data_IF_650408753429
#
_entry.id   IF_650408753429
#
_cell.length_a   1.000
_cell.length_b   1.000
_cell.length_c   1.000
_cell.angle_alpha   90.00
_cell.angle_beta   90.00
_cell.angle_gamma   90.00
#
_symmetry.space_group_name_H-M   'P 1'
#
loop_
_entity.id
_entity.type
_entity.pdbx_description
1 polymer ?
#
# COMPACT_ATOMS: atom_id res chain seq x y z
N UNK A 1 1.29 -13.89 28.28
CA UNK A 1 0.33 -14.14 27.06
C UNK A 1 -0.39 -12.90 26.24
N UNK A 2 -0.24 -13.13 24.70
CA UNK A 2 -0.23 -12.45 24.24
C UNK A 2 -1.92 -12.61 23.26
N UNK A 3 -2.41 -11.83 23.58
CA UNK A 3 -4.08 -11.33 22.84
C UNK A 3 -4.08 -10.48 21.75
N UNK A 4 -5.20 -10.79 20.98
CA UNK A 4 -5.51 -9.52 20.07
C UNK A 4 -5.84 -8.18 20.89
N UNK A 5 -5.90 -7.23 20.13
CA UNK A 5 -5.87 -5.88 21.49
C UNK A 5 -7.25 -5.49 21.42
N UNK A 6 -7.98 -6.36 20.56
CA UNK A 6 -9.61 -6.24 20.77
C UNK A 6 -10.11 -6.52 22.29
N UNK A 7 -9.38 -7.84 22.50
CA UNK A 7 -10.11 -8.96 23.45
C UNK A 7 -8.95 -9.00 25.15
N UNK A 8 -7.67 -7.64 24.86
CA UNK A 8 -7.15 -7.74 26.14
C UNK A 8 -8.32 -7.21 27.43
N UNK A 9 -9.17 -6.41 27.33
CA UNK A 9 -10.46 -6.14 28.36
C UNK A 9 -10.75 -7.64 29.07
N UNK A 10 -11.34 -8.28 27.90
CA UNK A 10 -12.31 -9.58 27.77
C UNK A 10 -11.33 -10.26 28.80
N UNK A 11 -10.11 -10.72 28.35
CA UNK A 11 -9.13 -11.56 28.78
C UNK A 11 -8.82 -11.42 29.81
N UNK A 12 -8.52 -10.22 30.29
CA UNK A 12 -7.98 -9.70 31.67
C UNK A 12 -9.01 -9.78 32.75
N UNK A 13 -9.93 -9.39 32.73
CA UNK A 13 -11.52 -9.98 33.48
C UNK A 13 -11.68 -12.04 33.41
N UNK A 14 -11.33 -12.52 32.18
CA UNK A 14 -11.32 -13.79 32.60
C UNK A 14 -9.99 -14.49 33.41
N UNK A 15 -8.98 -14.05 33.24
CA UNK A 15 -8.49 -14.89 33.77
C UNK A 15 -7.80 -13.97 35.66
N UNK A 16 -8.26 -12.52 35.85
CA UNK A 16 -8.54 -12.58 37.12
C UNK A 16 -9.64 -12.99 37.82
N UNK A 17 -10.99 -13.50 37.49
CA UNK A 17 -12.05 -14.41 38.07
C UNK A 17 -11.45 -15.47 38.09
N UNK A 18 -10.36 -16.34 37.57
CA UNK A 18 -10.01 -17.44 37.15
C UNK A 18 -8.97 -18.31 38.04
N UNK A 19 -7.88 -16.57 38.40
CA UNK A 19 -6.60 -16.91 38.78
C UNK A 19 -6.35 -16.15 39.99
N UNK A 20 -6.94 -15.18 39.86
CA UNK A 20 -6.64 -13.97 40.71
C UNK A 20 -7.27 -14.18 42.38
N UNK A 21 -8.38 -15.18 42.54
CA UNK A 21 -8.40 -15.41 43.94
C UNK A 21 -7.88 -16.39 44.46
N UNK A 22 -8.27 -17.79 44.78
CA UNK A 22 -7.26 -18.87 45.93
C UNK A 22 -6.56 -19.30 45.07
N UNK A 23 -5.88 -19.56 43.63
CA UNK A 23 -4.51 -19.20 43.00
C UNK A 23 -3.51 -18.43 42.99
N UNK A 24 -4.23 -16.96 43.72
CA UNK A 24 -3.14 -15.81 44.05
C UNK A 24 -2.42 -15.48 42.87
N UNK A 25 -2.43 -16.09 41.37
CA UNK A 25 -1.90 -14.70 40.44
C UNK A 25 -2.19 -13.51 39.75
N UNK A 26 -1.41 -13.20 40.29
CA UNK A 26 -0.99 -11.50 39.83
C UNK A 26 -1.31 -11.68 37.81
N UNK A 27 -1.66 -10.58 37.80
CA UNK A 27 -2.01 -10.00 36.34
C UNK A 27 -1.15 -8.47 36.13
N UNK A 28 -0.46 -8.39 34.98
CA UNK A 28 -0.32 -7.12 34.59
C UNK A 28 -0.38 -6.92 32.84
N UNK A 29 -0.98 -5.96 33.13
CA UNK A 29 -0.60 -4.82 31.19
C UNK A 29 0.35 -4.15 31.63
N UNK A 30 1.54 -4.51 30.59
CA UNK A 30 2.37 -3.61 30.74
C UNK A 30 2.18 -2.70 28.89
N UNK A 31 1.84 -2.08 28.65
CA UNK A 31 2.04 -1.43 26.99
C UNK A 31 3.23 -0.41 27.01
N UNK A 32 3.62 -0.97 25.33
CA UNK A 32 4.68 -0.27 24.87
C UNK A 32 4.15 -0.22 23.25
N UNK A 33 4.67 0.91 23.16
CA UNK A 33 4.77 1.80 21.45
C UNK A 33 5.67 2.34 21.21
N UNK A 34 6.03 2.03 19.60
CA UNK A 34 7.12 3.16 18.73
C UNK A 34 7.02 4.84 19.67
N UNK A 35 5.86 4.71 20.63
CA UNK A 35 5.88 6.48 20.56
C UNK A 35 6.63 6.54 22.10
N UNK A 36 6.60 4.91 23.09
CA UNK A 36 6.90 5.29 24.36
C UNK A 36 8.38 5.54 24.48
N UNK A 37 9.02 6.79 25.08
CA UNK A 37 9.96 7.69 25.76
C UNK A 37 10.91 6.43 25.98
N UNK A 38 11.76 6.25 25.09
CA UNK A 38 13.14 5.11 25.45
C UNK A 38 14.30 5.95 26.96
N UNK A 39 13.65 6.49 27.64
CA UNK A 39 14.72 6.87 28.65
C UNK A 39 15.07 6.11 29.46
N UNK A 40 16.45 5.87 30.12
CA UNK A 40 16.41 4.77 30.45
C UNK A 40 15.73 4.74 31.90
N UNK A 41 15.54 5.46 32.70
CA UNK A 41 14.69 5.50 33.67
C UNK A 41 13.37 4.96 33.71
N UNK A 42 12.60 5.29 32.24
CA UNK A 42 11.40 4.13 31.68
C UNK A 42 12.07 2.94 31.28
N UNK A 43 12.77 2.57 30.73
CA UNK A 43 13.41 1.18 30.65
C UNK A 43 13.62 0.50 31.52
N UNK A 44 14.51 1.24 32.39
CA UNK A 44 14.42 0.35 34.17
C UNK A 44 13.07 0.01 34.48
N UNK A 45 12.23 1.07 34.42
CA UNK A 45 10.66 0.61 34.96
C UNK A 45 10.33 -0.31 34.62
N UNK A 46 10.41 -0.40 33.09
CA UNK A 46 9.97 -1.31 32.16
C UNK A 46 10.45 -2.97 32.86
N UNK A 47 12.02 -2.80 33.04
CA UNK A 47 12.72 -4.51 33.53
C UNK A 47 11.84 -4.55 35.23
N UNK A 48 11.34 -3.48 35.11
CA UNK A 48 11.15 -4.13 36.55
C UNK A 48 10.29 -4.63 37.05
N UNK A 49 8.95 -3.98 36.51
CA UNK A 49 7.69 -4.01 36.17
C UNK A 49 7.23 -6.30 36.15
N UNK A 50 8.79 -6.15 34.82
CA UNK A 50 8.67 -7.59 34.59
C UNK A 50 9.02 -8.65 35.54
N UNK A 51 10.11 -8.15 35.89
CA UNK A 51 10.75 -8.67 37.47
C UNK A 51 9.68 -9.07 38.57
N UNK A 52 9.63 -7.90 38.95
CA UNK A 52 8.22 -8.23 40.03
C UNK A 52 7.21 -9.41 39.48
N UNK A 53 6.29 -9.87 38.28
CA UNK A 53 5.78 -10.00 37.78
C UNK A 53 6.43 -12.15 37.58
N UNK A 54 7.62 -12.00 37.25
CA UNK A 54 8.78 -13.00 37.09
C UNK A 54 8.47 -13.50 38.74
N UNK A 55 9.10 -13.14 39.91
CA UNK A 55 9.29 -13.29 41.36
C UNK A 55 8.03 -13.84 41.85
N UNK A 56 7.00 -13.24 41.36
CA UNK A 56 5.40 -13.97 41.88
C UNK A 56 4.97 -14.68 41.09
N UNK A 57 5.38 -15.30 39.94
CA UNK A 57 5.02 -16.12 39.29
C UNK A 57 3.45 -15.82 38.89
N UNK A 58 3.71 -14.04 38.49
CA UNK A 58 2.49 -13.68 37.53
C UNK A 58 2.47 -14.05 36.16
N UNK A 59 1.12 -13.25 35.49
CA UNK A 59 1.16 -13.05 34.01
C UNK A 59 1.00 -12.28 33.21
N UNK A 60 2.02 -11.80 33.15
CA UNK A 60 1.54 -10.55 31.59
C UNK A 60 0.75 -10.90 30.45
N UNK A 61 0.01 -9.95 30.73
CA UNK A 61 -0.90 -9.78 29.66
C UNK A 61 -0.25 -8.81 28.52
N UNK A 62 -0.20 -9.17 27.16
CA UNK A 62 0.51 -8.46 26.56
C UNK A 62 -0.48 -8.11 25.25
N UNK A 63 -0.25 -7.51 24.19
CA UNK A 63 -0.77 -7.52 22.95
C UNK A 63 0.80 -7.61 22.33
N UNK A 64 0.65 -8.67 21.23
CA UNK A 64 2.21 -9.00 20.15
C UNK A 64 2.43 -7.19 19.65
N UNK A 65 1.57 -6.56 19.11
CA UNK A 65 2.43 -5.62 18.97
C UNK A 65 2.70 -4.71 19.69
N UNK A 66 3.06 -4.66 21.07
CA UNK A 66 3.68 -4.00 22.62
C UNK A 66 4.90 -4.51 22.90
N UNK A 67 4.71 -5.97 22.60
CA UNK A 67 5.77 -6.93 22.66
C UNK A 67 7.41 -6.98 21.33
N UNK A 68 6.21 -6.47 20.55
CA UNK A 68 7.42 -6.61 19.24
C UNK A 68 7.97 -5.10 19.21
N UNK A 69 6.80 -4.23 19.34
CA UNK A 69 7.45 -2.72 19.88
C UNK A 69 8.32 -2.67 20.73
N UNK A 70 9.05 -3.57 21.86
CA UNK A 70 9.79 -3.11 22.79
C UNK A 70 11.23 -3.45 21.80
N UNK A 71 10.88 -5.08 21.65
CA UNK A 71 12.11 -5.86 20.78
C UNK A 71 12.80 -4.65 20.04
N UNK A 72 11.75 -4.45 18.67
CA UNK A 72 12.13 -3.24 17.54
C UNK A 72 12.48 -1.97 17.96
N UNK A 73 12.51 -1.20 19.17
CA UNK A 73 12.51 0.42 19.52
C UNK A 73 14.40 -0.20 20.15
N UNK A 74 14.11 -1.48 21.07
CA UNK A 74 15.95 -2.06 21.12
C UNK A 74 17.02 -1.90 19.80
N UNK A 75 16.33 -1.97 18.53
CA UNK A 75 17.11 -2.31 17.68
C UNK A 75 17.56 -0.97 16.65
N UNK A 76 15.94 -0.48 16.45
CA UNK A 76 15.89 1.12 16.41
C UNK A 76 17.20 2.04 16.67
N UNK A 77 16.73 1.99 18.42
CA UNK A 77 18.47 2.89 18.75
C UNK A 77 19.94 2.15 18.74
N UNK A 78 19.76 1.36 18.12
CA UNK A 78 21.25 0.85 17.30
C UNK A 78 20.97 2.02 16.33
N UNK A 79 20.32 2.02 15.34
CA UNK A 79 20.56 2.81 13.96
C UNK A 79 20.27 4.39 14.21
N UNK A 80 19.55 4.47 15.65
CA UNK A 80 19.47 5.90 15.91
C UNK A 80 21.03 6.75 16.47
N UNK A 81 22.27 5.66 16.99
CA UNK A 81 23.08 5.58 17.11
C UNK A 81 22.96 5.88 19.05
N UNK A 82 22.03 6.09 19.28
CA UNK A 82 21.61 5.76 21.12
C UNK A 82 22.06 4.21 21.93
N UNK A 83 23.34 3.96 22.14
CA UNK A 83 23.83 2.55 22.44
C UNK A 83 23.52 2.62 23.70
N UNK A 84 23.92 3.54 24.67
CA UNK A 84 23.18 2.63 25.98
C UNK A 84 21.90 3.02 26.29
N UNK A 85 20.86 2.74 25.33
CA UNK A 85 19.80 2.64 25.90
C UNK A 85 19.08 1.31 24.94
N UNK A 86 19.60 0.93 24.01
CA UNK A 86 19.78 0.05 22.49
C UNK A 86 20.52 -0.91 23.65
N UNK A 87 21.50 -0.83 24.11
CA UNK A 87 22.39 -2.11 25.13
C UNK A 87 21.64 -2.66 26.47
N UNK A 88 20.78 -1.79 26.72
CA UNK A 88 20.15 -2.16 28.09
C UNK A 88 18.75 -2.69 27.93
N UNK A 89 17.81 -1.79 26.19
CA UNK A 89 16.55 -2.66 25.68
C UNK A 89 17.01 -4.11 25.19
N UNK A 90 18.38 -4.19 24.48
CA UNK A 90 18.26 -5.56 24.09
C UNK A 90 18.38 -6.99 24.97
N UNK A 91 19.27 -6.31 26.26
CA UNK A 91 19.74 -7.12 27.41
C UNK A 91 18.32 -7.29 27.82
N UNK A 92 17.32 -6.79 28.38
CA UNK A 92 15.92 -7.00 28.76
C UNK A 92 15.59 -7.91 28.32
N UNK A 93 15.42 -7.40 26.76
CA UNK A 93 14.40 -8.52 25.56
C UNK A 93 15.24 -9.93 25.70
N UNK A 94 16.61 -9.98 25.83
CA UNK A 94 16.90 -11.45 25.92
C UNK A 94 16.59 -12.25 26.97
N UNK A 95 16.60 -11.83 28.48
CA UNK A 95 15.95 -11.69 29.13
C UNK A 95 14.85 -12.40 29.62
N UNK A 96 13.53 -11.51 29.28
CA UNK A 96 12.57 -12.21 28.70
C UNK A 96 12.39 -13.35 27.82
N UNK A 97 13.11 -12.93 26.77
CA UNK A 97 13.23 -14.24 26.10
C UNK A 97 13.65 -15.42 26.31
N UNK A 98 14.81 -15.53 27.97
CA UNK A 98 15.50 -16.83 28.22
C UNK A 98 14.22 -17.43 29.53
N UNK A 99 13.90 -16.56 30.45
CA UNK A 99 13.04 -16.75 31.43
C UNK A 99 11.33 -16.57 31.40
N UNK A 100 10.89 -16.09 30.24
CA UNK A 100 9.68 -15.65 29.44
C UNK A 100 9.10 -17.27 29.10
N UNK A 101 7.66 -17.26 28.99
CA UNK A 101 6.69 -17.79 27.71
C UNK A 101 5.68 -17.25 27.20
N UNK A 102 6.16 -17.46 26.18
CA UNK A 102 4.96 -16.82 25.16
C UNK A 102 3.79 -17.79 25.10
N UNK A 103 2.34 -17.09 25.36
CA UNK A 103 1.23 -18.47 24.96
C UNK A 103 0.51 -17.31 24.33
N UNK A 104 0.24 -17.72 22.68
CA UNK A 104 -0.63 -16.56 22.04
C UNK A 104 -1.94 -17.31 21.56
N UNK A 105 -3.19 -16.26 21.95
CA UNK A 105 -4.20 -16.42 22.32
C UNK A 105 -4.60 -15.89 20.76
N UNK A 106 -5.68 -17.09 20.16
CA UNK A 106 -6.04 -16.27 18.57
C UNK A 106 -4.83 -16.64 17.37
N UNK A 107 -4.10 -17.73 17.24
CA UNK A 107 -2.75 -17.77 16.73
C UNK A 107 -3.05 -17.48 15.44
N UNK A 108 -4.43 -17.64 14.96
CA UNK A 108 -4.41 -17.61 13.51
C UNK A 108 -4.47 -15.83 12.97
N UNK A 109 -5.05 -15.14 13.78
CA UNK A 109 -4.90 -13.90 13.77
C UNK A 109 -3.62 -13.47 14.30
N UNK A 110 -3.54 -13.68 15.17
CA UNK A 110 -1.61 -13.00 15.85
C UNK A 110 -0.65 -12.48 14.72
N UNK A 111 -0.28 -14.28 14.66
CA UNK A 111 0.40 -14.68 13.07
C UNK A 111 0.25 -13.76 11.78
N UNK A 112 -1.10 -13.62 11.71
CA UNK A 112 -1.63 -13.60 10.11
C UNK A 112 -0.32 -12.24 9.83
N UNK A 113 -0.21 -12.53 8.29
CA UNK A 113 0.98 -11.41 7.87
C UNK A 113 0.65 -9.79 8.59
N UNK A 114 -1.12 -9.55 8.50
CA UNK A 114 -2.13 -8.65 8.59
C UNK A 114 -1.37 -6.98 9.72
N UNK A 115 -0.52 -8.29 10.72
CA UNK A 115 -0.11 -7.77 12.24
C UNK A 115 1.21 -7.65 12.09
N UNK A 116 1.70 -7.64 10.64
CA UNK A 116 3.38 -7.27 10.84
C UNK A 116 3.89 -5.65 11.53
N UNK A 117 4.68 -5.68 12.31
CA UNK A 117 4.92 -4.34 12.42
C UNK A 117 6.13 -4.02 11.67
N UNK A 118 6.28 -3.01 11.29
CA UNK A 118 7.60 -2.83 10.63
C UNK A 118 8.08 -1.38 10.90
N UNK A 119 9.46 -1.26 11.83
CA UNK A 119 9.94 -0.08 11.84
C UNK A 119 11.00 0.64 11.17
N UNK A 120 11.00 1.38 9.99
CA UNK A 120 11.73 1.80 9.00
C UNK A 120 12.91 2.70 9.65
N UNK A 121 13.44 2.77 9.44
CA UNK A 121 15.32 3.82 10.19
C UNK A 121 15.73 4.24 8.77
N UNK A 122 16.04 5.51 9.16
CA UNK A 122 17.26 6.29 8.36
C UNK A 122 16.06 7.57 7.68
N UNK A 123 16.64 8.05 6.58
CA UNK A 123 16.33 9.02 5.91
C UNK A 123 15.31 8.73 4.68
N UNK A 124 14.25 9.21 4.65
CA UNK A 124 12.76 9.31 3.41
C UNK A 124 13.84 8.94 1.94
N UNK A 125 13.50 8.26 1.66
CA UNK A 125 14.10 7.82 -0.12
C UNK A 125 13.03 7.90 -1.27
N UNK A 126 13.62 8.38 -2.54
CA UNK A 126 12.02 7.77 -3.18
C UNK A 126 12.29 6.45 -3.70
N UNK A 127 11.14 5.99 -3.83
CA UNK A 127 11.01 4.87 -4.46
C UNK A 127 11.44 4.51 -5.62
N UNK A 128 12.23 3.22 -5.59
CA UNK A 128 12.63 2.82 -6.56
C UNK A 128 11.66 2.87 -8.41
N UNK A 129 12.54 3.43 -9.19
CA UNK A 129 11.54 3.60 -10.75
C UNK A 129 10.82 5.10 -10.53
N UNK A 130 11.29 5.65 -9.42
CA UNK A 130 10.41 6.71 -9.41
C UNK A 130 11.09 8.25 -10.74
N UNK A 131 9.57 8.92 -11.35
CA UNK A 131 8.42 8.69 -11.48
C UNK A 131 7.41 7.67 -12.19
N UNK A 132 8.62 6.65 -12.61
CA UNK A 132 7.54 6.31 -14.43
C UNK A 132 6.77 5.20 -13.56
N UNK A 133 7.26 4.44 -11.70
CA UNK A 133 6.74 3.39 -11.65
C UNK A 133 5.15 3.66 -11.25
N UNK A 134 4.67 4.78 -10.75
CA UNK A 134 3.19 5.73 -10.91
C UNK A 134 2.78 5.92 -12.40
N UNK A 135 3.34 6.75 -13.01
CA UNK A 135 2.99 6.65 -14.41
C UNK A 135 2.99 5.39 -15.20
N UNK A 136 3.44 4.49 -15.19
CA UNK A 136 2.75 2.92 -16.18
C UNK A 136 1.81 2.82 -15.19
N UNK A 137 1.47 2.61 -13.72
CA UNK A 137 0.36 1.97 -13.26
C UNK A 137 -1.19 2.83 -13.79
N UNK A 138 -0.60 4.26 -13.96
CA UNK A 138 -2.00 5.28 -14.36
C UNK A 138 -1.96 4.70 -15.67
N UNK A 139 -0.95 4.66 -16.59
CA UNK A 139 -1.77 4.37 -18.34
C UNK A 139 -2.05 2.74 -18.31
N UNK A 140 -1.58 1.59 -17.14
CA UNK A 140 -2.51 0.66 -17.41
C UNK A 140 -3.35 0.44 -16.78
N UNK A 141 -3.83 0.90 -16.17
CA UNK A 141 -5.03 1.58 -15.37
C UNK A 141 -5.72 2.55 -16.32
N UNK A 142 -5.28 3.32 -17.30
CA UNK A 142 -6.08 3.57 -18.40
C UNK A 142 -6.47 2.29 -19.24
N UNK A 143 -5.82 1.41 -19.69
CA UNK A 143 -5.61 0.47 -20.58
C UNK A 143 -6.83 -0.52 -20.00
N UNK A 144 -7.15 -0.74 -18.30
CA UNK A 144 -7.80 -1.58 -17.65
C UNK A 144 -9.23 -0.76 -18.09
N UNK A 145 -9.38 0.90 -17.87
CA UNK A 145 -10.65 1.46 -17.85
C UNK A 145 -11.46 1.44 -19.13
N UNK A 146 -11.01 1.15 -20.65
CA UNK A 146 -10.76 0.59 -21.75
C UNK A 146 -11.80 -0.31 -22.08
N UNK A 147 -10.73 -1.76 -21.79
CA UNK A 147 -11.19 -3.20 -21.34
C UNK A 147 -13.00 -3.13 -21.11
N UNK A 148 -13.09 -3.32 -19.53
CA UNK A 148 -13.79 -3.29 -18.89
C UNK A 148 -15.18 -3.13 -19.68
N UNK A 149 -15.51 -2.68 -20.35
CA UNK A 149 -16.88 -2.17 -21.10
C UNK A 149 -17.48 -3.25 -21.98
N UNK A 150 -16.63 -3.91 -22.82
CA UNK A 150 -16.47 -4.75 -23.82
C UNK A 150 -16.00 -5.95 -23.37
N UNK A 151 -16.02 -6.52 -22.11
CA UNK A 151 -15.33 -7.45 -20.94
C UNK A 151 -17.04 -7.98 -20.80
N UNK A 152 -17.35 -6.87 -20.24
CA UNK A 152 -19.08 -6.71 -19.43
C UNK A 152 -20.14 -7.31 -20.34
N UNK A 153 -19.77 -7.11 -21.80
CA UNK A 153 -20.65 -7.30 -23.41
C UNK A 153 -20.11 -8.70 -23.43
N UNK A 154 -18.67 -9.15 -23.50
CA UNK A 154 -18.24 -10.59 -23.71
C UNK A 154 -18.60 -11.56 -22.78
N UNK A 155 -18.58 -11.35 -21.25
CA UNK A 155 -18.89 -12.40 -20.09
C UNK A 155 -19.62 -11.90 -19.19
N UNK A 156 -21.43 -11.86 -19.60
CA UNK A 156 -22.12 -11.15 -18.61
C UNK A 156 -22.36 -11.72 -17.44
N UNK A 157 -21.42 -13.11 -17.02
CA UNK A 157 -21.71 -13.76 -15.68
C UNK A 157 -20.56 -13.57 -15.24
N UNK A 158 -19.18 -13.11 -15.29
CA UNK A 158 -18.12 -13.23 -15.29
C UNK A 158 -17.43 -11.84 -14.61
N UNK A 159 -18.11 -10.46 -14.92
CA UNK A 159 -17.42 -9.16 -14.66
C UNK A 159 -18.78 -8.00 -14.25
N UNK A 160 -19.37 -7.45 -13.12
CA UNK A 160 -20.12 -6.38 -13.42
C UNK A 160 -19.38 -5.13 -13.16
N UNK A 161 -19.68 -4.27 -13.82
CA UNK A 161 -18.98 -3.07 -13.73
C UNK A 161 -20.56 -2.07 -13.37
N UNK A 162 -19.85 -1.30 -12.54
CA UNK A 162 -20.87 -0.41 -12.08
C UNK A 162 -19.89 1.07 -12.84
N UNK A 163 -20.98 1.73 -13.79
CA UNK A 163 -20.78 3.07 -14.46
C UNK A 163 -21.19 4.14 -13.51
N UNK A 164 -20.04 5.57 -13.45
CA UNK A 164 -20.32 6.04 -12.41
C UNK A 164 -20.65 7.23 -13.42
N UNK A 165 -21.03 8.49 -13.25
CA UNK A 165 -20.97 10.12 -13.64
C UNK A 165 -19.72 10.44 -14.41
N UNK A 166 -19.68 11.05 -15.59
CA UNK A 166 -18.62 11.72 -15.61
C UNK A 166 -18.45 10.50 -16.62
N UNK A 167 -16.30 11.13 -17.11
CA UNK A 167 -15.53 10.36 -17.64
C UNK A 167 -14.79 9.71 -16.35
N UNK A 168 -15.56 9.16 -15.21
CA UNK A 168 -15.26 8.32 -14.00
C UNK A 168 -14.56 6.95 -14.28
N UNK A 169 -13.39 6.74 -13.48
CA UNK A 169 -12.67 5.45 -13.37
C UNK A 169 -13.84 4.58 -12.79
N UNK A 170 -14.88 2.96 -13.51
CA UNK A 170 -15.65 2.43 -13.24
C UNK A 170 -15.61 1.52 -12.30
N UNK A 171 -16.57 1.06 -11.25
CA UNK A 171 -16.09 0.36 -10.25
C UNK A 171 -15.97 -1.17 -10.84
N UNK A 172 -15.21 -2.00 -10.50
CA UNK A 172 -15.21 -3.38 -11.19
C UNK A 172 -15.21 -4.42 -10.39
N UNK A 173 -16.06 -5.23 -11.00
CA UNK A 173 -16.05 -6.53 -9.84
C UNK A 173 -16.00 -7.46 -10.93
N UNK A 174 -14.79 -8.49 -10.44
CA UNK A 174 -14.22 -9.38 -11.24
C UNK A 174 -14.60 -11.07 -10.38
N UNK A 175 -15.80 -11.60 -10.92
CA UNK A 175 -16.39 -12.72 -10.18
C UNK A 175 -15.82 -14.17 -10.76
N UNK A 176 -15.10 -13.82 -11.67
CA UNK A 176 -14.76 -15.45 -12.64
C UNK A 176 -13.53 -15.54 -13.10
N UNK A 177 -12.81 -16.37 -13.07
CA UNK A 177 -11.24 -16.31 -13.52
C UNK A 177 -11.26 -16.33 -15.23
N UNK A 178 -12.28 -16.76 -15.81
CA UNK A 178 -12.12 -16.17 -17.64
C UNK A 178 -12.12 -14.92 -17.64
N UNK A 179 -12.81 -14.12 -17.27
CA UNK A 179 -12.37 -12.42 -17.08
C UNK A 179 -10.97 -11.84 -16.94
N UNK A 180 -10.76 -12.20 -16.05
CA UNK A 180 -9.05 -12.02 -15.20
C UNK A 180 -8.05 -12.52 -16.35
N UNK A 181 -8.59 -13.50 -17.26
CA UNK A 181 -7.24 -13.61 -18.06
C UNK A 181 -7.64 -13.05 -19.12
N UNK A 182 -8.85 -12.83 -19.96
CA UNK A 182 -8.99 -12.09 -21.38
C UNK A 182 -8.48 -10.51 -20.75
N UNK A 183 -8.96 -10.03 -19.45
CA UNK A 183 -8.70 -8.53 -19.66
C UNK A 183 -6.98 -8.51 -19.29
N UNK A 184 -6.34 -9.07 -18.92
CA UNK A 184 -4.70 -9.29 -18.91
C UNK A 184 -4.20 -9.83 -20.10
N UNK A 185 -4.52 -10.50 -20.88
CA UNK A 185 -4.41 -10.77 -22.42
C UNK A 185 -4.42 -9.51 -23.22
N UNK A 186 -5.65 -8.75 -22.94
CA UNK A 186 -5.57 -7.63 -23.75
C UNK A 186 -4.80 -6.57 -23.18
N UNK A 187 -4.77 -6.42 -21.58
CA UNK A 187 -3.60 -5.34 -21.68
C UNK A 187 -2.45 -5.32 -22.13
N UNK A 188 -1.95 -6.84 -21.95
CA UNK A 188 -0.51 -7.38 -22.67
C UNK A 188 -0.57 -6.91 -24.27
N UNK A 189 -1.55 -7.17 -25.34
CA UNK A 189 -1.40 -6.93 -26.52
C UNK A 189 -1.05 -5.76 -26.67
N UNK A 190 -2.19 -4.77 -25.94
CA UNK A 190 -2.13 -2.64 -26.02
C UNK A 190 -1.03 -2.80 -25.95
N UNK A 191 -0.27 -2.94 -24.90
CA UNK A 191 1.29 -2.22 -23.96
C UNK A 191 2.13 -3.27 -25.90
N UNK A 192 2.24 -3.45 -26.02
CA UNK A 192 2.76 -4.93 -27.27
C UNK A 192 2.67 -4.13 -28.38
N UNK A 193 1.25 -3.20 -28.98
CA UNK A 193 1.34 -2.72 -29.99
C UNK A 193 1.32 -1.43 -29.54
N UNK A 194 2.06 -0.73 -28.34
CA UNK A 194 2.66 0.34 -28.71
C UNK A 194 1.87 1.50 -27.67
N UNK A 195 0.30 1.01 -27.21
CA UNK A 195 -0.38 1.67 -27.01
C UNK A 195 -0.35 2.40 -25.71
N UNK A 196 -0.70 3.38 -24.98
CA UNK A 196 -0.58 4.30 -23.86
C UNK A 196 1.61 4.69 -23.93
N UNK A 197 2.07 4.55 -24.81
CA UNK A 197 3.34 4.96 -25.01
C UNK A 197 4.55 3.88 -23.96
N UNK A 198 3.82 2.50 -23.07
CA UNK A 198 4.32 2.58 -22.02
C UNK A 198 5.94 1.80 -22.11
N UNK A 199 5.95 1.26 -23.29
CA UNK A 199 7.17 1.00 -23.58
C UNK A 199 7.42 1.08 -25.00
N UNK A 200 8.67 1.29 -25.80
CA UNK A 200 9.37 2.05 -26.75
C UNK A 200 9.46 1.11 -27.61
N UNK A 201 7.89 0.38 -27.95
CA UNK A 201 7.73 -0.72 -28.93
C UNK A 201 7.64 -0.21 -30.05
N UNK A 202 8.10 0.70 -30.43
CA UNK A 202 8.02 1.53 -32.13
C UNK A 202 9.37 1.32 -32.82
N UNK A 203 10.32 0.90 -32.34
CA UNK A 203 11.71 0.36 -32.23
C UNK A 203 11.66 -0.68 -32.43
N UNK A 204 10.69 -2.21 -32.40
CA UNK A 204 11.16 -3.14 -31.75
C UNK A 204 10.65 -4.30 -32.97
N UNK A 205 11.20 -5.14 -33.84
CA UNK A 205 11.35 -5.91 -34.56
C UNK A 205 10.16 -7.10 -33.92
N UNK A 206 9.12 -7.91 -34.97
CA UNK A 206 8.56 -9.12 -34.89
C UNK A 206 9.04 -9.76 -33.17
N UNK A 207 10.51 -10.38 -33.16
CA UNK A 207 11.03 -10.85 -32.61
C UNK A 207 11.30 -10.55 -31.33
N UNK A 208 11.77 -8.91 -31.08
CA UNK A 208 11.77 -8.32 -29.92
C UNK A 208 10.18 -8.07 -29.44
N UNK A 209 9.70 -7.75 -29.47
CA UNK A 209 7.90 -7.77 -29.47
C UNK A 209 7.19 -9.21 -29.10
N UNK A 210 7.96 -9.98 -29.52
CA UNK A 210 6.83 -11.51 -29.18
C UNK A 210 8.21 -11.68 -28.10
N UNK A 211 9.23 -11.74 -27.87
CA UNK A 211 9.95 -11.78 -26.00
C UNK A 211 9.19 -10.71 -25.12
N UNK A 212 9.30 -9.55 -25.32
CA UNK A 212 8.49 -8.80 -24.12
C UNK A 212 7.14 -9.31 -23.90
N UNK A 213 6.37 -9.66 -24.62
CA UNK A 213 4.94 -10.38 -24.97
C UNK A 213 5.23 -11.80 -24.10
N UNK A 214 5.99 -12.58 -24.37
CA UNK A 214 5.96 -13.44 -23.23
C UNK A 214 6.59 -13.11 -21.61
N UNK A 215 8.25 -12.28 -21.74
CA UNK A 215 8.20 -11.65 -20.57
C UNK A 215 7.03 -11.04 -19.78
N UNK A 216 6.33 -10.21 -20.46
CA UNK A 216 5.27 -9.73 -19.30
C UNK A 216 4.16 -10.56 -19.28
N UNK A 217 3.86 -11.96 -19.80
CA UNK A 217 2.50 -12.88 -19.89
C UNK A 217 2.83 -13.99 -18.89
N UNK A 218 3.79 -14.55 -19.12
CA UNK A 218 4.32 -16.40 -18.99
C UNK A 218 4.51 -15.97 -17.32
N UNK A 219 4.08 -16.99 -16.31
CA UNK A 219 4.84 -17.11 -15.08
C UNK A 219 5.87 -17.78 -15.23
N UNK A 220 6.09 -18.64 -16.05
CA UNK A 220 7.28 -19.37 -16.32
C UNK A 220 8.57 -18.97 -17.39
N UNK A 221 9.64 -17.92 -16.74
CA UNK A 221 10.57 -17.57 -18.22
C UNK A 221 11.70 -18.23 -18.44
N UNK A 222 11.96 -18.63 -19.67
CA UNK A 222 13.47 -19.39 -19.44
C UNK A 222 14.91 -18.94 -19.17
N UNK A 223 15.42 -18.74 -18.81
CA UNK A 223 17.09 -18.46 -18.35
C UNK A 223 17.25 -17.78 -19.56
N UNK A 224 17.31 -18.24 -20.77
CA UNK A 224 17.59 -17.88 -21.76
C UNK A 224 16.69 -16.51 -22.40
N UNK A 225 15.70 -16.32 -21.72
CA UNK A 225 14.79 -15.76 -22.45
C UNK A 225 15.14 -14.29 -21.47
N UNK A 226 15.43 -14.74 -20.56
CA UNK A 226 15.42 -13.46 -19.73
C UNK A 226 16.79 -12.89 -19.45
N UNK A 227 18.00 -13.25 -20.47
CA UNK A 227 19.02 -12.66 -20.52
C UNK A 227 18.37 -11.96 -21.95
N UNK A 228 17.69 -12.72 -22.91
CA UNK A 228 17.47 -11.98 -24.32
C UNK A 228 17.00 -10.75 -23.65
N UNK A 229 16.11 -10.42 -22.64
CA UNK A 229 15.27 -9.22 -22.91
C UNK A 229 16.19 -8.21 -22.14
N UNK A 230 17.14 -8.54 -20.92
CA UNK A 230 18.15 -7.96 -20.47
C UNK A 230 18.93 -7.79 -21.64
N UNK A 231 19.74 -8.20 -22.17
CA UNK A 231 20.47 -7.74 -23.13
C UNK A 231 19.86 -6.62 -24.53
N UNK A 232 18.20 -6.88 -24.25
CA UNK A 232 17.51 -5.97 -25.62
C UNK A 232 17.35 -4.55 -25.12
N UNK A 233 17.49 -4.30 -23.42
CA UNK A 233 17.21 -3.54 -22.54
C UNK A 233 18.17 -2.68 -21.67
N UNK A 234 18.95 -3.41 -22.35
CA UNK A 234 20.44 -3.19 -21.51
C UNK A 234 20.89 -1.61 -21.40
N UNK A 235 21.14 -0.92 -23.02
CA UNK A 235 20.96 0.28 -22.99
C UNK A 235 19.81 1.02 -23.20
N UNK A 236 18.79 0.55 -22.44
CA UNK A 236 17.73 1.32 -21.87
C UNK A 236 17.13 0.71 -20.43
N UNK A 237 17.49 1.62 -19.91
CA UNK A 237 17.56 1.56 -18.26
C UNK A 237 15.98 1.84 -17.60
N UNK A 238 15.36 2.89 -18.20
CA UNK A 238 13.88 3.03 -18.22
C UNK A 238 12.96 1.88 -18.65
N UNK A 239 13.25 1.77 -19.72
CA UNK A 239 12.43 0.75 -19.85
C UNK A 239 12.41 -0.68 -19.33
N UNK A 240 13.59 -1.09 -18.99
CA UNK A 240 13.79 -2.60 -18.29
C UNK A 240 13.18 -2.07 -17.29
N UNK A 241 13.29 -0.97 -16.09
CA UNK A 241 12.06 -0.85 -15.14
C UNK A 241 10.88 -0.99 -15.42
N UNK A 242 9.95 -0.53 -16.04
CA UNK A 242 9.11 -0.84 -16.99
C UNK A 242 8.85 -2.26 -17.28
N UNK A 243 9.59 -2.71 -18.01
CA UNK A 243 8.97 -3.96 -18.21
C UNK A 243 9.16 -5.07 -16.94
N UNK A 244 9.85 -4.67 -16.04
CA UNK A 244 9.96 -5.60 -14.94
C UNK A 244 8.72 -5.21 -14.09
N UNK A 245 8.36 -3.82 -14.13
CA UNK A 245 6.85 -3.17 -13.30
C UNK A 245 5.79 -4.18 -14.12
N UNK A 246 5.78 -3.99 -15.12
CA UNK A 246 4.94 -4.96 -16.19
C UNK A 246 4.32 -5.68 -15.30
N UNK A 247 5.54 -6.97 -15.62
CA UNK A 247 5.74 -8.27 -15.37
C UNK A 247 5.21 -8.70 -13.79
N UNK A 248 5.59 -7.60 -13.28
CA UNK A 248 4.61 -7.45 -11.80
C UNK A 248 3.41 -7.36 -11.60
N UNK A 249 2.74 -6.09 -12.32
CA UNK A 249 1.76 -5.95 -12.32
C UNK A 249 0.84 -7.19 -13.09
N UNK A 250 1.13 -7.88 -14.05
CA UNK A 250 0.36 -8.76 -15.43
C UNK A 250 0.19 -10.17 -14.06
N UNK A 251 2.15 -10.82 -14.60
CA UNK A 251 2.24 -12.31 -14.28
C UNK A 251 1.98 -12.27 -12.71
N UNK A 252 2.43 -11.84 -11.72
CA UNK A 252 2.08 -11.60 -10.27
C UNK A 252 0.49 -11.09 -10.12
N UNK A 253 0.13 -10.60 -10.86
CA UNK A 253 -1.37 -10.54 -10.35
C UNK A 253 -2.01 -9.65 -9.71
N UNK A 254 -0.71 -8.45 -9.28
CA UNK A 254 -1.32 -7.25 -8.15
C UNK A 254 -2.04 -6.66 -9.32
N UNK A 255 -2.01 -6.17 -10.42
CA UNK A 255 -3.33 -5.09 -10.70
C UNK A 255 -4.97 -5.94 -10.50
N UNK A 256 -5.20 -7.14 -10.79
CA UNK A 256 -5.93 -8.02 -10.76
C UNK A 256 -6.80 -8.37 -8.76
N UNK A 257 -5.74 -8.32 -7.92
CA UNK A 257 -5.72 -8.04 -6.59
C UNK A 257 -6.45 -6.88 -6.51
N UNK A 258 -5.79 -5.76 -7.17
CA UNK A 258 -6.25 -4.54 -6.65
C UNK A 258 -7.92 -4.18 -7.05
N UNK A 259 -8.19 -4.18 -8.51
CA UNK A 259 -9.18 -4.39 -8.59
C UNK A 259 -10.03 -5.15 -8.21
N UNK A 260 -9.76 -6.18 -7.28
CA UNK A 260 -10.74 -7.11 -6.84
C UNK A 260 -11.08 -6.84 -5.19
N UNK A 261 -10.46 -5.62 -4.87
CA UNK A 261 -10.81 -4.68 -3.55
C UNK A 261 -11.90 -3.97 -3.64
N UNK A 262 -12.51 -3.88 -2.46
CA UNK A 262 -13.57 -2.98 -2.83
C UNK A 262 -13.01 -1.51 -1.98
N UNK A 263 -13.36 -0.56 -2.83
CA UNK A 263 -13.07 1.07 -2.60
C UNK A 263 -14.01 1.32 -0.85
N UNK A 264 -13.81 2.16 -0.10
CA UNK A 264 -14.28 2.34 0.87
C UNK A 264 -14.58 1.58 1.90
N UNK A 265 -14.07 0.41 1.54
CA UNK A 265 -14.67 -0.77 2.57
C UNK A 265 -12.83 -1.67 3.23
N UNK A 266 -12.18 -1.76 2.40
CA UNK A 266 -10.87 -2.44 2.16
C UNK A 266 -9.97 -1.57 2.03
N UNK A 267 -10.18 -0.59 1.02
CA UNK A 267 -8.64 0.76 1.32
C UNK A 267 -9.49 2.26 1.19
N UNK A 268 -8.72 3.01 1.02
CA UNK A 268 -9.29 4.72 0.62
C UNK A 268 -7.94 5.77 1.66
N UNK A 269 -8.03 7.03 0.77
CA UNK A 269 -7.52 7.65 1.32
C UNK A 269 -7.58 8.05 2.81
N UNK A 270 -6.87 8.60 4.28
CA UNK A 270 -6.92 8.36 5.11
C UNK A 270 -6.71 10.13 5.21
N UNK A 271 -7.56 10.77 5.60
CA UNK A 271 -7.73 12.51 5.50
C UNK A 271 -7.26 13.13 6.16
N UNK A 272 -6.33 13.16 7.25
CA UNK A 272 -5.46 13.73 8.65
C UNK A 272 -3.92 12.79 7.92
N UNK A 273 -3.69 11.99 7.31
CA UNK A 273 -2.23 11.70 6.86
C UNK A 273 -2.23 12.19 5.38
N UNK A 274 -0.81 11.78 4.78
CA UNK A 274 -0.33 12.11 3.23
C UNK A 274 -1.35 11.17 2.34
N UNK A 275 -1.54 11.76 1.22
CA UNK A 275 -2.68 11.58 0.36
C UNK A 275 -1.95 9.75 -0.03
N UNK A 276 -2.03 8.53 0.29
CA UNK A 276 -1.91 7.40 0.04
C UNK A 276 -2.84 6.48 0.71
N UNK A 277 -3.34 5.49 0.04
CA UNK A 277 -4.46 4.92 0.42
C UNK A 277 -3.52 4.10 1.15
N UNK A 278 -4.68 3.70 2.25
CA UNK A 278 -4.66 2.44 3.62
C UNK A 278 -5.12 1.83 3.57
N UNK A 279 -4.99 0.59 4.43
CA UNK A 279 -6.21 -0.41 4.68
C UNK A 279 -7.72 0.05 5.53
N UNK A 280 -8.25 0.01 5.40
CA UNK A 280 -9.56 0.03 6.02
C UNK A 280 -10.32 -0.97 7.15
N UNK A 281 -10.26 -0.52 8.64
CA UNK A 281 -11.04 -1.19 9.55
C UNK A 281 -11.94 -1.75 9.09
N UNK A 282 -13.01 -0.91 8.55
CA UNK A 282 -14.61 -0.95 8.96
C UNK A 282 -14.80 0.09 7.16
N UNK A 283 -16.05 -0.62 7.10
CA UNK A 283 -16.58 0.69 5.72
C UNK A 283 -16.50 2.37 6.01
N UNK A 284 -15.70 2.79 5.17
CA UNK A 284 -15.35 4.67 5.98
C UNK A 284 -14.31 4.63 7.09
N UNK A 285 -13.90 3.52 7.32
CA UNK A 285 -13.28 3.65 9.09
C UNK A 285 -11.86 3.53 8.01
N UNK A 286 -10.84 4.38 7.78
CA UNK A 286 -9.37 4.26 7.29
C UNK A 286 -8.26 3.94 8.86
N UNK A 287 -7.31 3.00 8.36
CA UNK A 287 -6.31 2.85 9.76
C UNK A 287 -5.59 3.80 9.69
N UNK A 288 -5.33 4.04 11.30
CA UNK A 288 -4.05 5.46 11.49
C UNK A 288 -3.11 4.79 11.24
N UNK A 289 -3.06 4.08 11.34
CA UNK A 289 -1.07 3.27 11.47
C UNK A 289 -0.72 2.18 10.40
N UNK A 290 -1.61 1.67 9.59
CA UNK A 290 -1.79 0.69 8.61
C UNK A 290 -0.98 1.03 7.38
N UNK A 291 -0.37 0.05 6.69
CA UNK A 291 0.78 0.75 5.54
C UNK A 291 0.46 -1.02 4.44
N UNK A 292 0.38 -0.50 3.39
CA UNK A 292 0.50 -1.90 2.13
C UNK A 292 1.95 -2.06 2.07
N UNK A 293 2.19 -3.48 2.62
CA UNK A 293 3.63 -3.84 2.71
C UNK A 293 4.29 -3.50 1.37
N UNK A 294 3.44 -3.80 0.01
CA UNK A 294 4.15 -3.77 -1.36
C UNK A 294 4.12 -2.15 -1.80
N UNK A 295 4.76 -1.68 -2.59
CA UNK A 295 4.60 -0.62 -2.96
C UNK A 295 3.75 -0.52 -4.03
N UNK A 296 3.73 -1.10 -5.32
CA UNK A 296 2.91 -1.39 -6.33
C UNK A 296 1.56 -1.28 -6.01
N UNK A 297 1.16 -2.31 -4.99
CA UNK A 297 -0.38 -2.02 -4.74
C UNK A 297 -0.41 -0.48 -3.94
N UNK A 298 0.59 -0.27 -3.06
CA UNK A 298 0.41 0.93 -2.11
C UNK A 298 -0.34 1.83 -3.03
N UNK A 299 0.75 2.34 -4.55
CA UNK A 299 0.42 3.03 -5.22
C UNK A 299 -1.17 3.21 -6.49
N UNK A 300 -0.89 1.93 -6.74
CA UNK A 300 -2.25 1.25 -7.16
C UNK A 300 -3.63 1.27 -6.77
N UNK A 301 -3.55 1.16 -5.00
CA UNK A 301 -4.55 1.64 -4.46
C UNK A 301 -4.85 3.37 -3.98
N UNK A 302 -3.75 3.80 -4.13
CA UNK A 302 -4.03 5.25 -3.92
C UNK A 302 -4.28 5.95 -5.33
N UNK A 303 -3.75 5.43 -6.29
CA UNK A 303 -4.84 5.83 -8.07
C UNK A 303 -6.18 5.31 -7.94
N UNK A 304 -6.36 4.41 -7.54
CA UNK A 304 -8.02 4.16 -7.72
C UNK A 304 -8.70 4.58 -6.04
N UNK A 305 -8.03 4.89 -5.35
CA UNK A 305 -9.38 6.01 -4.25
C UNK A 305 -9.12 7.44 -4.80
N UNK A 306 -8.35 7.75 -5.34
CA UNK A 306 -8.22 9.21 -5.94
C UNK A 306 -9.38 9.09 -6.95
N UNK A 307 -9.48 7.84 -8.21
CA UNK A 307 -10.28 8.17 -9.20
C UNK A 307 -11.29 7.72 -8.56
N UNK A 308 -12.21 7.05 -7.99
CA UNK A 308 -13.23 6.56 -6.95
C UNK A 308 -13.51 7.95 -6.23
N UNK A 309 -12.54 8.63 -5.82
CA UNK A 309 -13.06 9.36 -4.50
C UNK A 309 -13.41 10.94 -5.37
N UNK A 310 -12.21 11.35 -6.17
CA UNK A 310 -12.17 11.95 -6.95
C UNK A 310 -10.76 13.39 -5.96
N UNK A 311 -10.66 14.49 -6.51
CA UNK A 311 -10.20 15.40 -5.78
C UNK A 311 -11.01 16.32 -4.70
N UNK A 312 -10.87 16.71 -3.89
CA UNK A 312 -10.77 18.40 -2.80
C UNK A 312 -10.37 18.85 -3.11
N UNK A 313 -11.36 20.41 -3.84
CA UNK A 313 -11.28 21.87 -4.02
C UNK A 313 -10.24 21.84 -3.59
N UNK A 314 -9.00 22.23 -2.50
CA UNK A 314 -8.05 22.39 -1.88
C UNK A 314 -6.33 21.50 -2.64
N UNK A 315 -6.97 20.23 -2.93
CA UNK A 315 -6.05 19.06 -3.98
C UNK A 315 -6.07 19.74 -5.14
N UNK A 316 -7.33 20.25 -5.92
CA UNK A 316 -7.62 20.18 -7.22
C UNK A 316 -6.68 22.00 -7.01
N UNK A 317 -7.19 23.11 -6.55
CA UNK A 317 -6.13 23.83 -6.21
C UNK A 317 -4.48 23.73 -6.01
N UNK A 318 -4.02 23.12 -5.68
CA UNK A 318 -2.55 22.38 -5.34
C UNK A 318 -1.85 22.09 -6.65
N UNK A 319 -2.88 20.82 -7.79
CA UNK A 319 -2.79 20.58 -8.77
C UNK A 319 -2.82 21.74 -9.91
N UNK A 320 -3.52 23.03 -9.76
CA UNK A 320 -3.53 24.00 -10.99
C UNK A 320 -2.45 24.52 -10.76
N UNK A 321 -1.65 24.98 -9.10
CA UNK A 321 -0.89 25.67 -9.28
C UNK A 321 0.62 24.86 -9.44
N UNK A 322 0.25 23.59 -9.48
CA UNK A 322 2.03 22.93 -9.93
C UNK A 322 2.04 22.43 -11.17
N UNK A 323 0.66 23.04 -11.84
CA UNK A 323 0.75 23.02 -13.67
C UNK A 323 0.84 24.83 -13.96
N UNK A 324 0.83 25.56 -13.25
CA UNK A 324 1.29 26.79 -13.39
C UNK A 324 3.24 27.74 -13.01
N UNK A 325 3.39 26.28 -12.37
CA UNK A 325 4.81 26.27 -12.10
C UNK A 325 6.04 25.46 -12.94
N UNK A 326 4.92 25.02 -13.98
CA UNK A 326 6.11 24.00 -15.02
C UNK A 326 6.14 24.97 -15.80
N UNK A 327 6.97 24.39 -17.35
CA UNK A 327 8.09 25.20 -17.99
C UNK A 327 6.82 25.71 -19.38
N UNK A 328 5.87 24.65 -19.36
CA UNK A 328 4.66 24.84 -20.02
C UNK A 328 3.28 24.48 -19.47
N UNK A 329 2.83 25.64 -19.46
CA UNK A 329 1.68 25.43 -18.48
C UNK A 329 0.33 24.89 -19.03
N UNK A 330 0.34 25.46 -20.48
CA UNK A 330 -0.99 25.38 -21.17
C UNK A 330 -0.80 24.30 -21.88
N UNK A 331 0.40 23.78 -22.31
CA UNK A 331 0.53 22.00 -22.94
C UNK A 331 0.58 21.09 -21.96
N UNK A 332 1.03 21.12 -20.66
CA UNK A 332 0.24 20.20 -19.80
C UNK A 332 -0.66 20.23 -19.24
N UNK A 333 -2.06 21.65 -19.18
CA UNK A 333 -3.05 21.15 -18.86
C UNK A 333 -3.92 21.06 -19.92
N UNK A 334 -3.83 21.07 -21.31
CA UNK A 334 -4.10 20.30 -22.64
C UNK A 334 -4.13 19.25 -22.37
N UNK A 335 -2.99 18.18 -21.75
CA UNK A 335 -3.13 17.22 -21.58
C UNK A 335 -3.46 16.71 -20.65
N UNK A 336 -4.03 17.27 -19.56
CA UNK A 336 -4.59 16.71 -18.78
C UNK A 336 -6.82 16.52 -19.30
N UNK A 337 -7.18 17.65 -19.93
CA UNK A 337 -8.10 17.86 -20.47
C UNK A 337 -8.55 17.25 -21.86
N UNK A 338 -7.42 16.61 -22.09
CA UNK A 338 -7.71 15.58 -23.57
C UNK A 338 -8.72 14.72 -23.52
N UNK A 339 -9.40 13.85 -22.73
CA UNK A 339 -9.93 13.32 -22.11
C UNK A 339 -11.62 13.65 -21.29
N UNK A 340 -11.20 15.08 -21.14
CA UNK A 340 -12.44 14.98 -20.54
C UNK A 340 -13.32 15.87 -21.36
N UNK A 341 -14.71 15.53 -21.13
CA UNK A 341 -16.11 16.14 -22.46
C UNK A 341 -16.97 17.08 -20.93
N UNK A 342 -16.55 16.78 -19.98
CA UNK A 342 -17.47 17.04 -18.76
C UNK A 342 -17.39 18.65 -18.49
N UNK A 343 -16.46 18.95 -18.38
CA UNK A 343 -15.83 20.38 -17.60
C UNK A 343 -16.45 21.04 -18.54
N UNK A 344 -16.75 22.49 -18.06
CA UNK A 344 -17.00 23.93 -18.93
C UNK A 344 -16.22 24.35 -19.73
N UNK A 345 -16.46 24.60 -20.73
CA UNK A 345 -15.48 25.57 -21.90
C UNK A 345 -14.86 26.51 -21.33
N UNK A 346 -15.40 27.15 -20.32
CA UNK A 346 -14.17 27.88 -19.84
C UNK A 346 -12.84 27.65 -18.66
N UNK A 347 -13.37 26.32 -18.56
CA UNK A 347 -12.23 25.69 -17.36
C UNK A 347 -11.44 24.53 -18.32
N UNK A 348 -11.55 24.94 -19.47
CA UNK A 348 -11.14 23.62 -20.74
C UNK A 348 -10.05 24.52 -20.91
N UNK A 349 -9.55 25.71 -21.23
CA UNK A 349 -8.51 26.48 -21.79
C UNK A 349 -7.45 27.24 -20.45
N UNK A 350 -6.39 27.14 -20.43
CA UNK A 350 -5.11 27.02 -19.42
C UNK A 350 -5.57 28.73 -19.41
N UNK A 351 -5.45 29.29 -20.43
CA UNK A 351 -5.50 31.07 -19.94
C UNK A 351 -6.86 31.27 -19.55
N UNK A 352 -7.86 30.76 -18.99
CA UNK A 352 -9.05 31.44 -18.89
C UNK A 352 -9.39 31.11 -17.54
N UNK A 353 -7.89 30.29 -16.48
CA UNK A 353 -8.32 29.64 -15.90
C UNK A 353 -7.12 31.18 -14.46
N UNK A 354 -7.84 31.41 -13.37
CA UNK A 354 -7.47 32.06 -12.12
C UNK A 354 -7.05 30.94 -11.01
N UNK A 355 -5.95 30.63 -10.42
CA UNK A 355 -5.67 29.60 -9.62
C UNK A 355 -6.11 30.34 -8.22
N UNK A 356 -6.10 31.51 -8.02
CA UNK A 356 -6.30 32.09 -7.02
C UNK A 356 -7.82 32.55 -6.56
N UNK A 357 -8.70 32.18 -7.83
CA UNK A 357 -10.17 32.54 -7.79
C UNK A 357 -11.23 31.34 -6.89
N UNK A 358 -11.06 31.27 -5.76
CA UNK A 358 -11.91 30.06 -4.86
C UNK A 358 -13.66 29.59 -5.99
N UNK A 359 -14.08 30.84 -6.47
CA UNK A 359 -15.53 30.42 -6.98
C UNK A 359 -15.22 29.59 -8.36
N UNK A 360 -13.96 30.09 -8.96
CA UNK A 360 -13.66 29.17 -10.04
C UNK A 360 -13.24 27.99 -10.00
N UNK A 361 -12.40 27.39 -9.17
CA UNK A 361 -11.85 26.67 -8.43
C UNK A 361 -12.97 25.61 -7.95
N UNK A 362 -14.15 26.28 -7.55
CA UNK A 362 -14.73 25.62 -7.39
C UNK A 362 -15.83 24.49 -8.04
N UNK A 363 -15.46 25.27 -9.27
CA UNK A 363 -16.23 24.81 -10.21
C UNK A 363 -15.51 23.42 -10.96
N UNK A 364 -14.53 23.14 -10.76
CA UNK A 364 -13.87 21.46 -11.02
C UNK A 364 -14.52 20.88 -9.99
#
# INVERSE_FOLDING_TARGET
>A
LLVPKALTTQTAQVLQDRLGGLVGRELMHVPFSRRTPTTMELIREYRSLHEMMSSRAGIVLGVPEHALSFKLSGLQRVSDLKLAEAAEMIVIQDWIDRIGRDVLDECDYTLAVKTQLIYPSGSQLAVDGHPDRWEVIMAVLGLVAQHVRDLASAFPQSIDVVERPFSSFPLVFLLRQDVEVALNERIVQDICSGQGSILPVQGWGAREQELIKQFISQEETDSSATHSIQSLLQDAPKACKRAYLLRGLIVHRIILLCLKKRWNVQYGLHPKRDPMAVPFQAKGVPSDYAEWGHPDVAILFTCLAFYHQGLSQEQCRRCLQAVLKSDDPATEYDRWMQTSTDLPEALRHWNLINVDDQGQVAEF
#
